data_IF_723145199468
#
_entry.id   IF_723145199468
#
_cell.length_a   1.000
_cell.length_b   1.000
_cell.length_c   1.000
_cell.angle_alpha   90.00
_cell.angle_beta   90.00
_cell.angle_gamma   90.00
#
_symmetry.space_group_name_H-M   'P 1'
#
loop_
_entity.id
_entity.type
_entity.pdbx_description
1 polymer ?
#
# COMPACT_ATOMS: atom_id res chain seq x y z
N UNK A 1 19.85 19.25 19.87
CA UNK A 1 18.64 18.38 20.70
C UNK A 1 18.92 16.83 19.12
N UNK A 2 19.33 15.88 19.78
CA UNK A 2 19.70 14.85 19.27
C UNK A 2 18.29 14.01 19.25
N UNK A 3 17.27 13.88 17.96
CA UNK A 3 15.92 13.37 18.05
C UNK A 3 16.65 11.93 17.89
N UNK A 4 16.71 10.84 18.35
CA UNK A 4 17.07 9.28 18.26
C UNK A 4 15.84 9.30 17.04
N UNK A 5 16.98 9.16 16.16
CA UNK A 5 16.27 8.87 14.62
C UNK A 5 15.65 7.62 14.37
N UNK A 6 14.69 7.71 13.91
CA UNK A 6 13.57 6.31 14.07
C UNK A 6 14.26 5.77 12.67
N UNK A 7 15.45 4.66 12.92
CA UNK A 7 15.59 4.49 11.46
C UNK A 7 14.98 3.02 11.03
N UNK A 8 13.72 3.13 11.32
CA UNK A 8 12.41 1.46 10.64
C UNK A 8 11.53 2.47 9.10
N UNK A 9 10.94 1.50 8.86
CA UNK A 9 9.16 1.99 8.06
C UNK A 9 8.06 1.26 9.40
N UNK A 10 7.36 2.26 9.16
CA UNK A 10 5.99 2.00 10.63
C UNK A 10 4.61 1.15 9.00
N UNK A 11 3.84 0.70 9.62
CA UNK A 11 2.69 0.12 9.15
C UNK A 11 1.74 1.20 9.81
N UNK A 12 0.50 1.65 9.16
CA UNK A 12 -0.36 2.25 9.54
C UNK A 12 -1.55 1.40 8.81
N UNK A 13 -3.02 1.90 9.73
CA UNK A 13 -4.00 1.58 9.02
C UNK A 13 -5.21 2.57 8.80
N UNK A 14 -5.01 3.61 8.50
CA UNK A 14 -5.29 4.71 8.14
C UNK A 14 -4.43 5.53 7.01
N UNK A 15 -4.56 6.26 6.49
CA UNK A 15 -3.94 7.26 4.89
C UNK A 15 -3.89 8.62 5.78
N UNK A 16 -5.17 8.79 7.08
CA UNK A 16 -4.45 10.19 7.63
C UNK A 16 -3.73 9.33 8.92
N UNK A 17 -3.01 8.41 9.21
CA UNK A 17 -2.03 8.14 10.02
C UNK A 17 -0.60 8.35 9.32
N UNK A 18 -0.56 8.00 7.69
CA UNK A 18 0.27 7.89 6.95
C UNK A 18 0.43 9.06 6.88
N UNK A 19 -0.14 10.35 6.66
CA UNK A 19 -0.18 11.86 6.79
C UNK A 19 0.79 12.40 7.70
N UNK A 20 0.06 12.19 8.88
CA UNK A 20 0.27 12.54 9.65
C UNK A 20 2.04 12.06 10.12
N UNK A 21 2.51 10.73 10.36
CA UNK A 21 3.56 10.19 10.39
C UNK A 21 5.07 11.02 9.14
N UNK A 22 4.09 11.54 8.26
CA UNK A 22 5.03 11.65 6.96
C UNK A 22 5.45 13.30 7.17
N UNK A 23 4.29 14.30 8.08
CA UNK A 23 4.33 15.47 8.56
C UNK A 23 5.64 15.25 9.69
N UNK A 24 5.85 14.41 10.64
CA UNK A 24 6.45 14.37 11.43
C UNK A 24 7.50 13.60 10.93
N UNK A 25 8.05 13.50 9.87
CA UNK A 25 9.49 12.95 9.40
C UNK A 25 9.33 11.23 9.01
N UNK A 26 8.41 10.73 9.27
CA UNK A 26 8.47 9.16 8.86
C UNK A 26 8.32 8.92 7.51
N UNK A 27 8.76 8.38 6.55
CA UNK A 27 8.63 8.40 5.41
C UNK A 27 8.90 6.91 4.14
N UNK A 28 8.68 5.85 5.48
CA UNK A 28 8.72 4.97 5.05
C UNK A 28 7.65 4.03 5.68
N UNK A 29 6.63 3.72 4.76
CA UNK A 29 5.32 3.49 5.04
C UNK A 29 4.42 2.73 4.52
N UNK A 30 3.62 1.70 5.48
CA UNK A 30 3.53 0.82 4.74
C UNK A 30 1.63 0.83 5.19
N UNK A 31 0.58 1.13 4.17
CA UNK A 31 -0.94 1.48 4.66
C UNK A 31 -1.03 -0.47 4.51
N UNK A 32 -1.43 -0.71 5.68
CA UNK A 32 -1.88 -2.14 5.76
C UNK A 32 -3.28 -2.03 5.46
N UNK A 33 -3.95 -1.56 4.52
CA UNK A 33 -5.59 -2.14 4.55
C UNK A 33 -5.59 -2.20 2.99
N UNK A 34 -6.13 -3.19 2.47
CA UNK A 34 -6.86 -3.35 1.27
C UNK A 34 -6.95 -1.87 0.53
N UNK A 35 -6.46 -2.12 -0.21
CA UNK A 35 -6.31 -0.68 -1.19
C UNK A 35 -7.71 -0.61 -2.18
N UNK A 36 -8.51 0.31 -2.21
CA UNK A 36 -9.03 0.73 -3.46
C UNK A 36 -8.84 2.07 -4.35
N UNK A 37 -9.15 1.67 -5.44
CA UNK A 37 -9.22 3.17 -6.67
C UNK A 37 -9.61 4.50 -5.93
N UNK A 38 -10.33 4.57 -5.15
CA UNK A 38 -11.03 5.72 -4.38
C UNK A 38 -9.59 6.54 -3.58
N UNK A 39 -9.00 5.45 -3.13
CA UNK A 39 -7.69 5.87 -1.94
C UNK A 39 -6.90 6.25 -2.65
N UNK A 40 -6.31 6.22 -3.94
CA UNK A 40 -5.20 6.61 -5.00
C UNK A 40 -4.77 7.91 -4.99
N UNK A 41 -5.86 8.91 -4.97
CA UNK A 41 -5.44 10.32 -4.56
C UNK A 41 -4.58 10.98 -3.55
N UNK A 42 -5.08 10.42 -2.31
CA UNK A 42 -4.91 10.59 -1.52
C UNK A 42 -3.16 9.89 -1.39
N UNK A 43 -2.86 8.45 -1.93
CA UNK A 43 -2.18 8.24 -1.70
C UNK A 43 -0.66 8.78 -2.70
N UNK A 44 -1.03 8.95 -3.98
CA UNK A 44 -0.51 10.02 -4.64
C UNK A 44 0.00 10.92 -4.19
N UNK A 45 -0.76 11.71 -3.28
CA UNK A 45 -0.17 13.27 -2.25
C UNK A 45 0.67 12.98 -1.53
N UNK A 46 0.72 11.45 -0.53
CA UNK A 46 1.73 11.05 -0.06
C UNK A 46 3.50 10.64 -0.80
N UNK A 47 2.97 9.89 -1.67
CA UNK A 47 4.39 10.20 -2.50
C UNK A 47 4.72 11.21 -3.29
N UNK A 48 4.09 12.39 -3.77
CA UNK A 48 4.38 13.77 -3.85
C UNK A 48 5.52 14.04 -3.04
N UNK A 49 4.60 14.20 -1.86
CA UNK A 49 4.82 14.59 -1.00
C UNK A 49 6.06 14.18 -0.57
N UNK A 50 6.92 12.67 -0.99
CA UNK A 50 8.47 12.30 -0.35
C UNK A 50 8.19 10.72 0.19
N UNK A 51 7.44 10.74 0.52
CA UNK A 51 7.10 9.58 1.23
C UNK A 51 7.20 8.34 0.11
N UNK A 52 8.13 6.73 0.75
CA UNK A 52 8.44 5.71 0.13
C UNK A 52 6.60 5.43 0.45
N UNK A 53 5.37 4.88 0.11
CA UNK A 53 4.36 4.22 0.50
C UNK A 53 4.40 2.77 -0.36
N UNK A 54 4.06 1.87 0.57
CA UNK A 54 3.64 0.88 0.12
C UNK A 54 1.96 0.29 0.50
N UNK A 55 1.59 -0.26 -0.62
CA UNK A 55 -0.31 -1.19 -0.29
C UNK A 55 -0.16 -1.89 -0.10
N UNK A 56 -1.57 -2.85 0.06
CA UNK A 56 -1.84 -3.95 0.31
C UNK A 56 -3.26 -4.11 -1.00
N UNK A 57 -3.05 -5.26 -1.18
CA UNK A 57 -4.75 -6.15 -1.89
C UNK A 57 -4.28 -7.36 -1.86
N UNK A 58 -5.19 -8.36 -1.83
CA UNK A 58 -5.53 -9.21 -2.15
C UNK A 58 -6.68 -10.33 -3.23
N UNK A 59 -6.96 -8.78 -4.05
CA UNK A 59 -8.08 -8.88 -5.26
C UNK A 59 -7.20 -8.94 -6.86
N UNK A 60 -7.33 -10.16 -7.08
CA UNK A 60 -6.93 -9.60 -8.65
C UNK A 60 -7.68 -9.02 -9.48
N UNK A 61 -9.35 -8.62 -9.41
CA UNK A 61 -9.96 -8.26 -10.09
C UNK A 61 -9.62 -6.52 -10.01
N UNK A 62 -9.34 -6.03 -9.11
CA UNK A 62 -9.07 -4.76 -8.77
C UNK A 62 -7.99 -4.07 -9.55
N UNK A 63 -6.90 -5.08 -9.85
CA UNK A 63 -5.69 -4.37 -10.71
C UNK A 63 -6.07 -3.70 -11.69
N UNK A 64 -6.29 -3.88 -12.64
CA UNK A 64 -6.56 -3.14 -14.07
C UNK A 64 -7.38 -2.09 -13.58
N UNK A 65 -7.87 -1.83 -12.83
CA UNK A 65 -8.60 -0.53 -12.20
C UNK A 65 -7.87 0.35 -11.39
N UNK A 66 -6.26 -0.12 -10.60
CA UNK A 66 -5.82 0.49 -9.92
C UNK A 66 -4.92 0.95 -11.13
N UNK A 67 -4.53 0.19 -11.95
CA UNK A 67 -3.20 0.19 -13.29
C UNK A 67 -3.43 1.43 -13.85
N UNK A 68 -5.26 1.90 -14.69
CA UNK A 68 -5.86 2.69 -14.94
C UNK A 68 -5.37 3.79 -14.11
N UNK A 69 -6.19 4.38 -12.87
CA UNK A 69 -5.46 5.30 -12.23
C UNK A 69 -4.92 5.57 -11.81
N UNK A 70 -3.28 4.85 -11.67
CA UNK A 70 -2.20 4.73 -11.29
C UNK A 70 -1.41 5.78 -12.70
N UNK A 71 -1.57 5.66 -13.85
CA UNK A 71 -1.67 6.03 -15.32
C UNK A 71 -1.92 6.82 -15.22
N UNK A 72 -3.37 7.89 -14.80
CA UNK A 72 -3.50 8.77 -15.10
C UNK A 72 -3.23 9.56 -14.03
N UNK A 73 -2.18 9.11 -12.69
CA UNK A 73 -2.36 9.96 -11.58
C UNK A 73 -0.63 10.04 -11.94
N UNK A 74 0.09 9.50 -13.01
CA UNK A 74 1.55 8.97 -13.12
C UNK A 74 1.95 8.54 -11.74
N UNK A 75 1.16 8.07 -11.21
CA UNK A 75 1.58 6.94 -9.59
C UNK A 75 2.47 6.35 -10.00
N UNK A 76 3.87 6.28 -9.21
CA UNK A 76 4.28 4.92 -9.12
C UNK A 76 4.10 4.24 -7.65
N UNK A 77 3.21 2.93 -7.96
CA UNK A 77 2.74 2.46 -6.62
C UNK A 77 3.59 1.06 -6.61
N UNK A 78 4.04 0.76 -5.25
CA UNK A 78 4.58 0.02 -4.79
C UNK A 78 3.15 -1.29 -4.25
N UNK A 79 3.31 -2.59 -4.29
CA UNK A 79 1.94 -3.08 -4.47
C UNK A 79 2.56 -4.18 -3.94
N UNK A 80 1.73 -4.49 -2.37
CA UNK A 80 2.01 -5.57 -1.55
C UNK A 80 0.70 -6.83 -1.56
N UNK A 81 0.98 -8.11 -1.66
CA UNK A 81 -0.09 -9.17 -1.57
C UNK A 81 -0.05 -9.56 -0.17
N UNK A 82 -1.44 -9.29 0.38
CA UNK A 82 -1.93 -9.93 1.90
C UNK A 82 -2.14 -11.20 1.65
N UNK A 83 -1.26 -12.36 2.48
CA UNK A 83 -1.72 -13.35 2.17
C UNK A 83 -2.71 -13.85 3.48
N UNK A 84 -3.81 -14.60 3.59
CA UNK A 84 -4.49 -15.69 4.58
C UNK A 84 -3.40 -16.62 4.72
N UNK A 85 -3.35 -16.34 6.56
CA UNK A 85 -2.48 -17.66 7.19
C UNK A 85 -3.54 -18.16 8.02
N UNK A 86 -4.71 -18.10 7.72
CA UNK A 86 -5.84 -19.06 8.75
C UNK A 86 -6.68 -18.39 9.67
N UNK A 87 -6.55 -16.82 9.26
CA UNK A 87 -7.46 -15.56 10.12
C UNK A 87 -8.70 -15.35 9.64
N UNK A 88 -8.94 -15.71 8.37
CA UNK A 88 -9.98 -15.66 7.44
C UNK A 88 -11.01 -14.13 7.62
N UNK A 89 -10.33 -13.58 8.03
CA UNK A 89 -10.49 -11.72 7.92
C UNK A 89 -10.21 -10.99 6.37
N UNK A 90 -9.21 -11.16 5.75
CA UNK A 90 -9.06 -10.80 4.53
C UNK A 90 -7.55 -12.01 4.03
N UNK A 91 -7.11 -11.34 2.79
CA UNK A 91 -5.66 -12.06 1.60
C UNK A 91 -6.17 -13.58 1.18
N UNK A 92 -5.17 -13.50 0.83
CA UNK A 92 -5.39 -14.41 -0.59
C UNK A 92 -4.80 -15.62 -0.19
N UNK A 93 -5.32 -16.98 -0.41
CA UNK A 93 -4.71 -18.14 0.21
C UNK A 93 -3.63 -18.69 -0.67
N UNK A 94 -2.42 -18.89 0.15
CA UNK A 94 -1.21 -19.45 0.03
C UNK A 94 -0.65 -20.32 -1.37
N UNK A 95 -2.02 -20.99 -1.13
CA UNK A 95 -1.83 -22.22 -2.19
C UNK A 95 -2.01 -22.38 -3.64
N UNK A 96 -2.75 -20.82 -3.73
CA UNK A 96 -4.23 -21.00 -4.55
C UNK A 96 -3.29 -20.39 -5.97
N UNK A 97 -4.06 -20.58 -7.21
CA UNK A 97 -3.67 -19.90 -8.47
C UNK A 97 -3.65 -18.57 -8.72
N UNK A 98 -4.81 -18.17 -7.62
CA UNK A 98 -4.70 -16.55 -7.90
C UNK A 98 -3.81 -15.90 -7.18
N UNK A 99 -2.91 -16.08 -6.52
CA UNK A 99 -1.69 -15.67 -5.66
C UNK A 99 -0.64 -15.69 -6.73
N UNK A 100 -0.74 -16.43 -7.42
CA UNK A 100 0.31 -16.34 -8.68
C UNK A 100 0.07 -15.48 -10.01
N UNK A 101 -1.35 -15.52 -10.06
CA UNK A 101 -1.77 -14.73 -10.94
C UNK A 101 -1.43 -13.14 -10.67
N UNK A 102 -2.52 -13.40 -9.54
CA UNK A 102 -2.31 -11.48 -9.13
C UNK A 102 -0.38 -11.14 -9.20
N UNK A 103 0.50 -12.03 -8.57
CA UNK A 103 1.82 -11.83 -8.34
C UNK A 103 2.42 -10.82 -10.19
N UNK A 104 1.69 -11.68 -11.23
CA UNK A 104 2.34 -11.77 -12.49
C UNK A 104 1.71 -10.26 -12.95
N UNK A 105 0.78 -9.61 -12.37
CA UNK A 105 -0.09 -8.49 -12.94
C UNK A 105 0.39 -7.52 -12.35
N UNK A 106 1.74 -6.96 -11.87
CA UNK A 106 2.24 -5.92 -11.40
C UNK A 106 3.51 -5.91 -12.27
#
# INVERSE_FOLDING_TARGET
MLRTAFLGGITVSTLAEASYFLENGIKDITYAVGISPDKLEEVNDLLNKGARVRVITDNLAVVPVLQEKCASLKANLNVLIEIDTGGLRGGINPESEELILLGQSY
#
